data_IF_382606219879
#
_entry.id   IF_382606219879
#
_cell.length_a   1.000
_cell.length_b   1.000
_cell.length_c   1.000
_cell.angle_alpha   90.00
_cell.angle_beta   90.00
_cell.angle_gamma   90.00
#
_symmetry.space_group_name_H-M   'P 1'
#
loop_
_entity.id
_entity.type
_entity.pdbx_description
1 polymer ?
#
# COMPACT_ATOMS: atom_id res chain seq x y z
N UNK A 1 -8.50 64.70 -88.00
CA UNK A 1 -9.70 63.71 -88.21
C UNK A 1 -8.94 62.48 -88.31
N UNK A 2 -9.67 60.97 -87.99
CA UNK A 2 -9.79 59.95 -87.39
C UNK A 2 -8.36 59.38 -86.90
N UNK A 3 -8.42 58.90 -85.56
CA UNK A 3 -8.74 57.52 -85.02
C UNK A 3 -7.99 56.84 -84.97
N UNK A 4 -8.02 55.68 -84.24
CA UNK A 4 -7.44 53.96 -83.57
C UNK A 4 -5.90 53.63 -83.50
N UNK A 5 -5.70 53.28 -82.57
CA UNK A 5 -5.58 51.76 -81.47
C UNK A 5 -4.14 51.08 -82.30
N UNK A 6 -3.66 50.24 -81.54
CA UNK A 6 -3.28 49.57 -79.93
C UNK A 6 -1.65 49.02 -80.47
N UNK A 7 -1.26 48.83 -79.33
CA UNK A 7 0.07 47.76 -78.49
C UNK A 7 0.65 48.38 -78.40
N UNK A 8 1.26 48.39 -76.67
CA UNK A 8 1.68 47.01 -75.96
C UNK A 8 2.92 47.23 -75.79
N UNK A 9 3.64 47.83 -75.08
CA UNK A 9 4.71 47.65 -74.69
C UNK A 9 4.85 47.09 -73.38
N UNK A 10 5.44 45.48 -73.51
CA UNK A 10 5.89 44.28 -72.56
C UNK A 10 6.96 44.74 -72.14
N UNK A 11 7.65 46.13 -71.15
CA UNK A 11 8.39 45.93 -70.36
C UNK A 11 7.89 45.28 -68.89
N UNK A 12 8.03 44.31 -68.39
CA UNK A 12 8.45 43.92 -67.22
C UNK A 12 8.49 44.41 -66.14
N UNK A 13 8.29 45.04 -65.56
CA UNK A 13 8.40 45.97 -64.33
C UNK A 13 7.91 44.68 -62.83
N UNK A 14 8.68 44.26 -62.37
CA UNK A 14 8.10 43.10 -61.40
C UNK A 14 7.90 44.02 -59.98
N UNK A 15 6.52 44.69 -60.07
CA UNK A 15 6.41 45.59 -58.35
C UNK A 15 5.88 44.60 -58.00
N UNK A 16 7.05 44.29 -57.52
CA UNK A 16 7.46 44.04 -55.86
C UNK A 16 6.20 45.32 -54.59
N UNK A 17 5.00 43.89 -54.41
CA UNK A 17 4.35 44.41 -53.60
C UNK A 17 4.97 44.94 -52.45
N UNK A 18 5.67 45.79 -51.98
CA UNK A 18 6.19 46.17 -50.70
C UNK A 18 5.11 45.18 -49.50
N UNK A 19 5.71 44.31 -48.73
CA UNK A 19 5.08 44.06 -47.71
C UNK A 19 5.03 45.01 -46.57
N UNK A 20 3.85 45.03 -46.14
CA UNK A 20 3.59 45.33 -44.72
C UNK A 20 4.01 44.00 -44.21
N UNK A 21 4.97 43.40 -43.65
CA UNK A 21 5.83 43.52 -42.79
C UNK A 21 5.16 44.18 -41.04
N UNK A 22 5.08 43.15 -40.56
CA UNK A 22 4.90 43.60 -38.95
C UNK A 22 5.83 43.38 -37.99
N UNK A 23 6.33 44.90 -37.23
CA UNK A 23 7.27 45.29 -36.69
C UNK A 23 7.93 44.60 -36.33
N UNK A 24 9.53 44.71 -36.42
CA UNK A 24 10.58 43.71 -35.62
C UNK A 24 10.79 43.94 -34.38
N UNK A 25 10.21 45.24 -33.67
CA UNK A 25 10.16 45.64 -32.11
C UNK A 25 9.00 46.07 -31.77
N UNK A 26 8.48 45.81 -30.39
CA UNK A 26 7.28 46.32 -29.80
C UNK A 26 7.49 47.62 -29.23
N UNK A 27 6.62 48.49 -28.54
CA UNK A 27 6.21 49.19 -27.67
C UNK A 27 5.19 49.26 -26.94
N UNK A 28 4.80 48.85 -25.52
CA UNK A 28 3.28 48.47 -24.52
C UNK A 28 3.95 49.15 -23.24
N UNK A 29 3.08 50.55 -23.09
CA UNK A 29 3.72 51.08 -22.15
C UNK A 29 2.73 51.79 -21.07
N UNK A 30 2.33 51.86 -20.14
CA UNK A 30 1.22 52.44 -19.37
C UNK A 30 1.72 52.44 -18.06
N UNK A 31 1.49 53.81 -17.41
CA UNK A 31 1.94 54.56 -16.14
C UNK A 31 0.43 55.36 -15.85
N UNK A 32 -0.23 55.60 -16.35
CA UNK A 32 -1.70 55.93 -16.41
C UNK A 32 -3.37 55.45 -15.96
N UNK A 33 -3.40 54.59 -16.78
CA UNK A 33 -4.68 53.84 -16.80
C UNK A 33 -4.76 52.78 -18.29
N UNK A 34 -5.42 51.63 -18.48
CA UNK A 34 -6.08 51.03 -19.47
C UNK A 34 -7.14 50.42 -18.98
N UNK A 35 -8.68 50.44 -19.05
CA UNK A 35 -9.36 49.27 -18.72
C UNK A 35 -10.32 49.40 -20.53
N UNK A 36 -10.52 48.15 -21.15
CA UNK A 36 -11.44 47.52 -22.18
C UNK A 36 -12.41 46.77 -22.18
N UNK A 37 -13.61 47.09 -22.45
CA UNK A 37 -15.13 46.30 -22.12
C UNK A 37 -15.91 47.05 -21.08
N UNK A 38 -17.31 46.76 -21.17
CA UNK A 38 -18.47 47.64 -20.77
C UNK A 38 -19.39 46.34 -19.75
N UNK A 39 -19.38 46.85 -18.48
CA UNK A 39 -20.32 46.44 -17.39
C UNK A 39 -21.41 46.07 -17.63
N UNK A 40 -21.84 44.78 -17.88
CA UNK A 40 -23.36 43.62 -18.61
C UNK A 40 -23.54 42.98 -17.07
N UNK A 41 -23.42 43.33 -15.81
CA UNK A 41 -24.39 43.12 -14.95
C UNK A 41 -24.81 43.79 -13.93
N UNK A 42 -26.13 43.13 -13.00
CA UNK A 42 -26.94 44.31 -12.20
C UNK A 42 -26.34 43.54 -10.82
N UNK A 43 -26.31 44.23 -10.02
CA UNK A 43 -25.83 43.32 -8.79
C UNK A 43 -26.63 42.34 -8.61
N UNK A 44 -25.58 41.52 -7.58
CA UNK A 44 -26.26 40.07 -7.41
C UNK A 44 -25.99 38.94 -7.84
N UNK A 45 -25.46 39.53 -9.32
CA UNK A 45 -25.14 38.38 -10.50
C UNK A 45 -23.25 38.38 -10.59
N UNK A 46 -22.38 37.37 -10.48
CA UNK A 46 -21.58 37.30 -11.34
C UNK A 46 -21.04 37.64 -12.82
N UNK A 47 -20.92 39.05 -12.86
CA UNK A 47 -20.59 40.04 -14.20
C UNK A 47 -19.35 39.07 -14.39
N UNK A 48 -19.42 39.04 -15.72
CA UNK A 48 -18.35 39.02 -16.71
C UNK A 48 -17.79 40.12 -17.76
N UNK A 49 -16.99 40.42 -18.03
CA UNK A 49 -16.31 41.34 -18.71
C UNK A 49 -14.54 40.68 -19.52
N UNK A 50 -14.45 40.46 -20.57
CA UNK A 50 -13.51 40.61 -21.52
C UNK A 50 -12.44 42.13 -20.99
N UNK A 51 -11.33 41.65 -20.66
CA UNK A 51 -10.63 43.03 -20.49
C UNK A 51 -9.57 43.03 -21.67
N UNK A 52 -9.04 41.95 -21.90
CA UNK A 52 -8.37 41.64 -23.16
C UNK A 52 -8.69 40.56 -24.12
N UNK A 53 -8.12 40.76 -25.41
CA UNK A 53 -9.29 39.75 -26.63
C UNK A 53 -7.48 39.41 -27.52
N UNK A 54 -6.51 38.81 -27.40
CA UNK A 54 -5.54 38.20 -28.27
C UNK A 54 -5.85 37.37 -29.62
N UNK A 55 -5.73 37.52 -30.51
CA UNK A 55 -5.73 36.77 -31.98
C UNK A 55 -4.81 36.69 -32.70
N UNK A 56 -4.09 35.15 -32.22
CA UNK A 56 -2.68 35.28 -33.41
C UNK A 56 -3.32 35.03 -34.91
N UNK A 57 -2.10 35.58 -35.63
CA UNK A 57 -2.49 35.70 -37.24
C UNK A 57 -2.68 34.66 -37.50
N UNK A 58 -3.92 34.21 -38.70
CA UNK A 58 -3.61 32.96 -39.11
C UNK A 58 -4.19 31.83 -38.55
N UNK A 59 -4.63 31.82 -36.86
CA UNK A 59 -5.54 30.94 -36.03
C UNK A 59 -6.62 30.81 -36.53
N UNK A 60 -7.12 29.40 -36.70
CA UNK A 60 -9.03 29.19 -36.57
C UNK A 60 -9.25 28.77 -35.40
N UNK A 61 -8.57 28.70 -34.12
CA UNK A 61 -9.31 28.35 -33.02
C UNK A 61 -9.80 29.57 -31.96
N UNK A 62 -9.42 31.40 -32.51
CA UNK A 62 -10.27 31.96 -31.90
C UNK A 62 -9.23 32.74 -30.98
N UNK A 63 -9.51 33.36 -30.46
CA UNK A 63 -8.89 34.36 -29.68
C UNK A 63 -8.78 33.81 -27.73
N UNK A 64 -7.13 34.18 -27.36
CA UNK A 64 -7.03 34.13 -25.94
C UNK A 64 -7.74 35.40 -25.26
N UNK A 65 -8.59 35.15 -24.36
CA UNK A 65 -9.73 36.52 -23.67
C UNK A 65 -8.94 35.93 -22.20
N UNK A 66 -8.75 37.45 -22.17
CA UNK A 66 -8.15 37.88 -20.23
C UNK A 66 -10.08 38.13 -20.09
N UNK A 67 -10.19 37.72 -19.17
CA UNK A 67 -11.59 38.04 -18.23
C UNK A 67 -11.43 38.14 -17.00
N UNK A 68 -12.56 39.34 -16.55
CA UNK A 68 -12.54 39.54 -15.11
C UNK A 68 -14.09 39.22 -15.06
N UNK A 69 -14.28 38.38 -14.22
CA UNK A 69 -15.59 38.23 -13.26
C UNK A 69 -15.21 38.37 -12.06
N UNK A 70 -16.89 39.19 -11.61
CA UNK A 70 -17.04 39.70 -10.26
C UNK A 70 -18.36 39.87 -9.67
N UNK A 71 -18.85 39.47 -8.29
CA UNK A 71 -19.48 40.15 -8.03
C UNK A 71 -19.59 41.22 -6.18
N UNK A 72 -20.06 41.33 -5.85
CA UNK A 72 -20.21 41.85 -4.22
C UNK A 72 -19.36 41.50 -3.52
N UNK A 73 -18.93 40.07 -3.63
CA UNK A 73 -18.08 39.74 -2.80
C UNK A 73 -17.07 38.66 -2.73
N UNK A 74 -16.56 37.89 -4.79
CA UNK A 74 -15.44 37.46 -4.68
C UNK A 74 -15.33 37.90 -6.45
N UNK A 75 -14.06 37.91 -6.91
CA UNK A 75 -13.50 38.42 -8.03
C UNK A 75 -12.92 37.12 -8.58
N UNK A 76 -12.35 36.87 -9.98
CA UNK A 76 -12.11 35.58 -10.58
C UNK A 76 -11.11 36.68 -11.76
N UNK A 77 -9.91 36.24 -12.29
CA UNK A 77 -9.28 36.14 -13.55
C UNK A 77 -9.17 35.27 -13.88
N UNK A 78 -9.39 34.72 -15.30
CA UNK A 78 -10.00 33.95 -16.24
C UNK A 78 -8.93 34.13 -17.52
N UNK A 79 -8.17 32.77 -18.31
CA UNK A 79 -7.89 32.81 -19.23
C UNK A 79 -8.35 31.69 -19.84
N UNK A 80 -9.27 31.89 -21.10
CA UNK A 80 -9.87 31.33 -22.02
C UNK A 80 -8.63 31.40 -23.17
N UNK A 81 -9.35 30.27 -24.29
CA UNK A 81 -8.82 29.95 -25.35
C UNK A 81 -10.33 29.57 -25.75
N UNK A 82 -10.66 30.02 -27.26
CA UNK A 82 -11.49 29.83 -27.96
C UNK A 82 -13.09 30.14 -27.33
N UNK A 83 -13.63 28.98 -27.60
CA UNK A 83 -15.74 29.20 -26.94
C UNK A 83 -15.47 27.93 -25.95
N UNK A 84 -14.79 27.29 -25.78
CA UNK A 84 -15.06 26.49 -24.94
C UNK A 84 -14.07 26.54 -23.00
N UNK A 85 -15.17 26.83 -22.47
CA UNK A 85 -14.10 26.88 -20.93
C UNK A 85 -13.37 27.77 -20.60
N UNK A 86 -13.31 28.08 -19.51
CA UNK A 86 -11.87 28.61 -19.00
C UNK A 86 -10.39 27.65 -18.87
N UNK A 87 -9.44 28.17 -19.34
CA UNK A 87 -8.15 27.16 -19.49
C UNK A 87 -7.69 27.36 -18.07
N UNK A 88 -7.12 28.38 -17.51
CA UNK A 88 -7.01 28.98 -16.09
C UNK A 88 -8.05 30.09 -15.39
N UNK A 89 -8.01 29.91 -14.06
CA UNK A 89 -8.60 30.42 -13.33
C UNK A 89 -8.16 31.25 -12.07
N UNK A 90 -7.59 32.17 -11.89
CA UNK A 90 -7.55 32.55 -10.29
C UNK A 90 -8.46 33.12 -9.67
N UNK A 91 -8.89 32.92 -8.60
CA UNK A 91 -9.99 33.45 -7.65
C UNK A 91 -9.25 34.62 -6.53
N UNK A 92 -10.54 35.25 -6.32
CA UNK A 92 -9.64 36.47 -4.91
C UNK A 92 -9.24 35.52 -3.71
N UNK A 93 -9.76 34.38 -3.48
CA UNK A 93 -9.16 33.84 -2.76
C UNK A 93 -7.27 33.13 -2.82
N UNK A 94 -7.14 33.16 -3.94
CA UNK A 94 -5.68 32.73 -4.39
C UNK A 94 -5.93 31.57 -4.76
N UNK A 95 -6.88 30.88 -5.03
CA UNK A 95 -6.94 29.33 -5.64
C UNK A 95 -6.42 28.99 -7.24
N UNK A 96 -6.29 28.37 -7.57
CA UNK A 96 -5.55 28.92 -9.39
C UNK A 96 -6.17 27.05 -9.58
N UNK A 97 -7.57 27.35 -10.67
CA UNK A 97 -8.03 25.85 -11.27
C UNK A 97 -7.41 25.43 -12.64
N UNK A 98 -7.03 25.24 -12.98
CA UNK A 98 -6.80 24.39 -14.52
C UNK A 98 -8.36 23.94 -15.23
N UNK A 99 -8.33 24.31 -16.40
CA UNK A 99 -9.93 23.24 -16.65
C UNK A 99 -11.33 23.27 -15.52
N UNK A 100 -10.78 24.20 -15.00
CA UNK A 100 -12.06 24.68 -13.68
C UNK A 100 -12.34 26.12 -13.42
N UNK A 101 -13.60 26.35 -13.39
CA UNK A 101 -13.97 28.54 -13.27
C UNK A 101 -14.29 28.11 -11.83
N UNK A 102 -14.56 27.02 -10.76
CA UNK A 102 -14.50 26.94 -9.46
C UNK A 102 -13.42 26.42 -8.61
N UNK A 103 -12.48 26.60 -8.10
CA UNK A 103 -11.60 25.87 -7.87
C UNK A 103 -11.51 26.09 -5.93
N UNK A 104 -11.90 24.26 -5.93
CA UNK A 104 -12.03 24.53 -4.33
C UNK A 104 -10.71 23.84 -3.44
N UNK A 105 -9.99 23.90 -4.05
CA UNK A 105 -8.16 23.96 -3.23
C UNK A 105 -7.22 25.04 -3.91
N UNK A 106 -6.42 25.42 -3.18
CA UNK A 106 -5.17 26.31 -3.74
C UNK A 106 -4.61 26.16 -5.40
N UNK A 107 -5.03 24.94 -5.48
CA UNK A 107 -4.44 24.19 -7.19
C UNK A 107 -5.66 23.03 -7.02
N UNK A 108 -6.22 23.48 -8.27
CA UNK A 108 -7.05 22.35 -8.86
C UNK A 108 -6.70 22.07 -10.45
N UNK A 109 -6.90 20.74 -10.92
CA UNK A 109 -6.65 20.53 -12.08
C UNK A 109 -7.78 19.33 -12.33
N UNK A 110 -8.59 20.02 -13.52
CA UNK A 110 -9.24 19.25 -14.15
C UNK A 110 -9.03 18.37 -15.25
N UNK A 111 -8.36 17.06 -14.83
CA UNK A 111 -7.68 16.62 -15.67
C UNK A 111 -6.42 15.94 -15.22
N UNK A 112 -5.33 15.69 -16.26
CA UNK A 112 -4.30 15.18 -15.72
C UNK A 112 -2.48 15.88 -15.56
N UNK A 113 -1.61 16.07 -13.96
CA UNK A 113 -0.51 16.75 -14.37
C UNK A 113 -0.15 15.71 -15.23
N UNK A 114 1.49 16.20 -15.13
CA UNK A 114 2.58 15.28 -15.58
C UNK A 114 3.66 16.78 -15.18
N UNK A 115 4.60 16.19 -14.30
CA UNK A 115 5.70 16.70 -13.32
C UNK A 115 6.82 15.83 -13.34
N UNK A 116 7.70 17.31 -14.02
CA UNK A 116 9.41 16.42 -14.32
C UNK A 116 10.51 16.56 -12.92
N UNK A 117 9.96 16.91 -12.09
CA UNK A 117 10.29 17.02 -10.74
C UNK A 117 9.74 16.34 -9.52
N UNK A 118 10.34 16.58 -8.21
CA UNK A 118 9.56 16.15 -7.47
C UNK A 118 8.57 16.63 -6.86
N UNK A 119 7.38 16.08 -6.78
CA UNK A 119 6.36 16.90 -5.83
C UNK A 119 6.42 16.67 -4.20
N UNK A 120 6.50 17.73 -3.57
CA UNK A 120 6.82 17.87 -2.17
C UNK A 120 5.20 17.87 -1.51
N UNK A 121 5.16 17.17 -0.49
CA UNK A 121 4.40 17.61 1.07
C UNK A 121 5.39 17.82 2.18
N UNK A 122 4.61 18.52 2.50
CA UNK A 122 5.62 19.09 3.97
C UNK A 122 4.80 19.96 5.01
N UNK A 123 4.50 19.22 5.82
CA UNK A 123 3.82 19.36 7.26
C UNK A 123 4.11 19.03 8.40
N UNK A 124 4.49 20.39 9.23
CA UNK A 124 5.25 19.95 10.22
C UNK A 124 4.29 19.73 11.75
N UNK A 125 3.88 18.33 12.05
CA UNK A 125 2.91 18.04 12.66
C UNK A 125 3.69 16.85 12.47
N UNK A 126 2.70 16.10 13.65
CA UNK A 126 2.40 14.22 14.03
C UNK A 126 2.11 13.65 12.69
N UNK A 127 1.67 13.94 11.83
CA UNK A 127 0.85 13.52 10.79
C UNK A 127 1.91 13.40 9.51
N UNK A 128 2.58 14.68 9.84
CA UNK A 128 3.43 15.37 8.76
C UNK A 128 2.87 15.87 7.13
N UNK A 129 3.63 15.47 6.06
CA UNK A 129 3.26 15.47 4.48
C UNK A 129 2.84 14.15 4.61
N UNK A 130 1.52 14.26 3.33
CA UNK A 130 1.05 13.02 2.92
C UNK A 130 0.34 13.23 1.64
N UNK A 131 0.24 12.04 0.72
CA UNK A 131 -0.27 11.82 -0.42
C UNK A 131 -1.88 10.94 -0.34
N UNK A 132 -3.01 11.65 -0.99
CA UNK A 132 -3.93 11.26 -0.64
C UNK A 132 -4.65 10.88 -2.14
N UNK A 133 -5.31 9.53 -1.85
CA UNK A 133 -6.06 8.99 -3.07
C UNK A 133 -7.35 8.67 -2.92
N UNK A 134 -8.32 9.38 -3.48
CA UNK A 134 -9.82 9.30 -3.41
C UNK A 134 -10.78 8.83 -4.39
N UNK A 135 -11.69 7.87 -4.09
CA UNK A 135 -12.97 7.62 -4.64
C UNK A 135 -13.75 8.28 -4.23
N UNK A 136 -14.97 8.67 -4.68
CA UNK A 136 -15.54 9.78 -4.33
C UNK A 136 -17.15 8.61 -4.83
N UNK A 137 -16.93 7.47 -5.78
CA UNK A 137 -17.89 6.64 -5.86
C UNK A 137 -17.75 5.84 -4.94
N UNK A 138 -17.10 5.34 -3.79
CA UNK A 138 -17.56 5.09 -2.60
C UNK A 138 -18.19 5.62 -1.33
N UNK A 139 -19.27 5.07 -1.18
CA UNK A 139 -20.10 6.20 0.07
C UNK A 139 -20.48 4.97 1.02
N UNK A 140 -20.30 3.86 0.91
CA UNK A 140 -20.98 3.05 1.96
C UNK A 140 -19.77 2.94 3.53
N UNK A 141 -20.30 3.00 4.35
CA UNK A 141 -19.51 2.93 5.53
C UNK A 141 -18.66 1.34 5.54
N UNK A 142 -17.70 1.58 5.99
CA UNK A 142 -16.31 0.59 6.34
C UNK A 142 -16.09 0.26 4.60
N UNK A 143 -16.29 0.84 3.50
CA UNK A 143 -15.30 0.89 2.34
C UNK A 143 -14.50 1.76 2.42
N UNK A 144 -13.71 1.47 1.95
CA UNK A 144 -12.34 2.84 2.42
C UNK A 144 -12.42 3.61 0.81
N UNK A 145 -13.01 4.70 1.18
CA UNK A 145 -13.22 5.75 0.06
C UNK A 145 -11.91 6.27 -0.24
N UNK A 146 -10.91 7.22 0.88
CA UNK A 146 -9.88 7.79 0.21
C UNK A 146 -8.71 6.41 1.26
N UNK A 147 -7.67 6.64 0.58
CA UNK A 147 -6.16 6.44 1.18
C UNK A 147 -5.61 7.26 1.60
N UNK A 148 -4.67 7.09 2.74
CA UNK A 148 -3.51 8.44 2.60
C UNK A 148 -2.02 7.65 3.31
N UNK A 149 -1.20 8.39 2.44
CA UNK A 149 0.03 7.69 2.38
C UNK A 149 1.08 8.82 3.75
N UNK A 150 1.03 8.22 5.03
CA UNK A 150 1.62 9.38 5.73
C UNK A 150 3.22 9.59 6.02
N UNK A 151 3.56 10.65 6.24
CA UNK A 151 5.19 10.46 6.65
C UNK A 151 4.82 11.08 7.91
N UNK A 152 4.53 9.94 9.42
CA UNK A 152 4.38 10.30 10.37
C UNK A 152 5.50 10.43 11.42
N UNK A 153 5.32 10.86 12.63
CA UNK A 153 6.02 11.06 13.80
C UNK A 153 5.08 10.57 15.08
N UNK A 154 6.21 10.75 16.53
CA UNK A 154 5.37 10.95 17.92
C UNK A 154 4.62 9.41 18.29
N UNK A 155 3.47 9.24 18.25
CA UNK A 155 2.74 8.33 18.51
C UNK A 155 2.66 7.39 18.05
N UNK A 156 2.65 7.24 17.02
CA UNK A 156 2.46 6.81 15.40
C UNK A 156 3.89 5.83 15.19
N UNK A 157 5.09 6.17 15.98
CA UNK A 157 6.17 6.16 15.35
C UNK A 157 6.34 6.92 14.17
N UNK A 158 8.10 7.14 14.23
CA UNK A 158 8.81 7.72 13.19
C UNK A 158 8.81 6.87 11.76
N UNK A 159 7.80 6.81 10.99
CA UNK A 159 7.30 5.67 10.01
C UNK A 159 6.14 6.40 8.64
N UNK A 160 6.53 5.84 7.71
CA UNK A 160 5.83 5.40 6.74
C UNK A 160 4.43 4.85 6.73
N UNK A 161 3.37 5.39 6.89
CA UNK A 161 1.68 4.48 7.22
C UNK A 161 1.15 4.56 5.83
N UNK A 162 0.44 3.80 5.87
CA UNK A 162 -1.10 3.39 4.83
C UNK A 162 -2.19 3.44 5.26
N UNK A 163 -2.99 4.32 5.33
CA UNK A 163 -4.15 4.09 6.05
C UNK A 163 -5.56 4.36 5.13
N UNK A 164 -6.85 3.65 5.67
CA UNK A 164 -7.58 3.78 4.91
C UNK A 164 -8.80 4.31 5.77
N UNK A 165 -9.47 5.07 5.04
CA UNK A 165 -10.45 6.54 5.58
C UNK A 165 -11.95 5.86 4.65
N UNK A 166 -12.76 5.51 5.43
CA UNK A 166 -14.55 5.72 4.84
C UNK A 166 -14.93 7.12 4.47
N UNK A 167 -16.24 7.03 4.77
CA UNK A 167 -17.29 8.56 4.21
C UNK A 167 -17.50 9.06 5.75
N UNK A 168 -16.96 7.85 6.88
CA UNK A 168 -17.47 8.87 8.17
C UNK A 168 -15.81 8.86 8.90
N UNK A 169 -14.81 8.31 8.43
CA UNK A 169 -13.38 8.77 8.72
C UNK A 169 -13.46 8.06 9.93
N UNK A 170 -12.51 8.63 11.11
CA UNK A 170 -12.45 8.59 12.52
C UNK A 170 -13.85 9.02 13.57
N UNK A 171 -14.72 9.02 13.18
CA UNK A 171 -16.14 9.13 13.80
C UNK A 171 -16.47 7.43 14.47
N UNK A 172 -17.63 7.58 15.57
CA UNK A 172 -18.23 6.46 15.70
C UNK A 172 -18.58 5.67 14.85
N UNK A 173 -17.88 4.14 14.61
CA UNK A 173 -18.77 3.21 13.17
C UNK A 173 -17.75 3.83 11.81
N UNK A 174 -17.25 4.70 12.02
CA UNK A 174 -16.32 5.25 11.12
C UNK A 174 -15.37 3.97 10.60
N UNK A 175 -14.46 4.03 9.54
CA UNK A 175 -13.38 3.54 9.24
C UNK A 175 -11.47 4.21 9.54
N UNK A 176 -10.84 4.33 10.45
CA UNK A 176 -10.19 4.84 10.15
C UNK A 176 -8.76 4.47 10.73
N UNK A 177 -7.95 3.55 10.09
CA UNK A 177 -7.25 2.10 10.33
C UNK A 177 -5.67 2.26 9.49
N UNK A 178 -4.73 2.03 10.34
CA UNK A 178 -3.48 1.63 9.90
C UNK A 178 -3.60 0.20 8.96
N UNK A 179 -3.26 0.24 7.84
CA UNK A 179 -3.12 -1.03 6.91
C UNK A 179 -1.81 -1.67 6.68
N UNK A 180 -0.52 -0.86 6.59
CA UNK A 180 0.48 -0.95 6.32
C UNK A 180 1.53 0.49 6.93
N UNK A 181 2.85 -0.30 7.39
CA UNK A 181 3.40 0.66 7.80
C UNK A 181 5.36 0.19 7.70
N UNK A 182 6.02 1.04 7.49
CA UNK A 182 7.12 0.88 7.21
C UNK A 182 7.99 1.92 8.27
N UNK A 183 8.58 1.93 9.95
CA UNK A 183 9.33 1.73 10.70
C UNK A 183 10.81 2.69 10.06
N UNK A 184 11.20 3.80 10.42
CA UNK A 184 12.44 4.49 10.48
C UNK A 184 14.05 3.47 10.73
N UNK A 185 13.45 2.56 11.27
CA UNK A 185 14.69 1.20 12.05
C UNK A 185 14.53 0.36 10.83
N UNK A 186 13.49 0.26 9.82
CA UNK A 186 13.02 -0.98 8.99
C UNK A 186 11.99 -2.12 9.20
N UNK A 187 11.62 -1.82 10.33
CA UNK A 187 10.24 -2.99 10.81
C UNK A 187 9.45 -2.65 9.56
N UNK A 188 8.71 -3.81 9.39
CA UNK A 188 7.49 -3.22 8.49
C UNK A 188 6.05 -4.48 9.62
N UNK A 189 5.36 -3.32 9.25
CA UNK A 189 3.78 -4.01 10.17
C UNK A 189 2.66 -4.13 8.63
N UNK A 190 2.30 -5.29 9.06
CA UNK A 190 0.79 -5.00 8.27
C UNK A 190 -0.49 -4.90 9.37
N UNK A 191 -1.61 -3.97 9.14
CA UNK A 191 -2.61 -3.95 10.54
C UNK A 191 -1.91 -3.98 11.46
N UNK A 192 -0.64 -3.37 11.56
CA UNK A 192 0.52 -2.92 12.74
C UNK A 192 0.82 -1.44 12.61
N UNK A 193 0.41 -0.34 13.13
CA UNK A 193 1.16 0.96 13.44
C UNK A 193 2.31 0.79 13.66
N UNK A 194 2.87 0.47 14.75
CA UNK A 194 3.74 0.06 15.67
C UNK A 194 4.89 -0.94 15.73
N UNK A 195 5.43 -1.88 14.68
CA UNK A 195 5.90 -2.89 14.58
C UNK A 195 7.00 -3.03 15.30
N UNK A 196 7.18 -4.19 16.30
CA UNK A 196 8.40 -4.55 17.24
C UNK A 196 9.72 -5.40 16.41
N UNK A 197 8.79 -6.17 15.50
CA UNK A 197 9.54 -7.40 14.94
C UNK A 197 9.69 -6.65 13.35
N UNK A 198 10.53 -7.22 12.77
CA UNK A 198 11.32 -6.93 11.18
C UNK A 198 9.69 -6.93 10.88
N UNK A 199 8.96 -7.96 10.87
CA UNK A 199 7.67 -8.67 10.45
C UNK A 199 6.64 -8.74 11.51
N UNK A 200 6.03 -7.80 11.56
CA UNK A 200 4.78 -7.74 12.69
C UNK A 200 3.46 -7.77 11.76
N UNK A 201 2.32 -9.09 12.13
CA UNK A 201 1.14 -9.04 11.17
C UNK A 201 -0.06 -9.08 12.11
N UNK A 202 -0.71 -8.25 12.12
CA UNK A 202 -1.85 -8.13 12.82
C UNK A 202 -2.97 -9.01 12.66
N UNK A 203 -2.84 -9.83 12.27
CA UNK A 203 -3.90 -11.13 11.66
C UNK A 203 -3.08 -12.66 10.88
N UNK A 204 -4.13 -13.08 10.49
CA UNK A 204 -3.87 -14.45 9.78
C UNK A 204 -2.59 -14.22 8.54
N UNK A 205 -1.57 -14.90 8.25
CA UNK A 205 -0.85 -15.06 7.10
C UNK A 205 -1.45 -16.48 6.05
N UNK A 206 -1.84 -16.11 5.24
CA UNK A 206 -1.99 -17.42 4.49
C UNK A 206 -1.05 -17.09 3.35
N UNK A 207 -0.48 -18.80 3.38
CA UNK A 207 0.58 -18.86 2.32
C UNK A 207 0.40 -20.14 1.89
N UNK A 208 1.10 -20.35 0.44
CA UNK A 208 1.28 -21.52 -0.04
C UNK A 208 2.18 -22.45 0.75
N UNK A 209 3.48 -21.81 0.74
CA UNK A 209 4.39 -22.75 1.36
C UNK A 209 5.43 -21.23 2.58
N UNK A 210 6.12 -21.53 3.43
CA UNK A 210 6.97 -20.97 3.94
C UNK A 210 8.12 -21.98 4.36
N UNK A 211 9.04 -21.24 3.71
CA UNK A 211 10.67 -22.12 4.09
C UNK A 211 10.93 -21.20 5.54
N UNK A 212 11.78 -22.26 6.76
CA UNK A 212 12.36 -21.71 7.52
C UNK A 212 14.16 -22.19 7.57
N UNK A 213 14.42 -20.99 7.70
CA UNK A 213 16.28 -21.04 7.49
C UNK A 213 16.53 -21.57 8.87
N UNK A 214 16.86 -22.49 9.36
CA UNK A 214 16.69 -22.67 11.03
C UNK A 214 18.54 -22.80 10.42
N UNK A 215 18.95 -22.35 12.18
CA UNK A 215 21.15 -23.00 12.23
C UNK A 215 21.11 -23.84 12.76
N UNK A 216 20.21 -24.15 12.76
CA UNK A 216 20.19 -26.47 13.58
C UNK A 216 19.11 -26.76 13.76
N UNK A 217 19.61 -28.09 13.66
CA UNK A 217 18.53 -29.70 12.76
C UNK A 217 18.91 -30.09 14.04
N UNK A 218 17.66 -30.77 14.78
CA UNK A 218 17.54 -32.11 15.87
C UNK A 218 18.08 -33.30 15.10
N UNK A 219 18.94 -33.76 14.58
CA UNK A 219 20.08 -34.84 14.40
C UNK A 219 20.78 -35.39 14.94
N UNK A 220 20.36 -35.58 16.15
CA UNK A 220 20.99 -36.07 17.17
C UNK A 220 20.59 -37.34 18.37
N UNK A 221 19.88 -37.44 18.64
CA UNK A 221 19.17 -38.62 19.28
C UNK A 221 19.16 -40.00 19.22
N UNK A 222 19.94 -40.21 18.00
CA UNK A 222 20.20 -41.00 17.01
C UNK A 222 21.72 -41.79 17.18
N UNK A 223 22.35 -40.66 18.00
CA UNK A 223 24.19 -40.52 18.05
C UNK A 223 24.43 -41.57 19.37
N UNK A 224 25.28 -42.30 18.87
CA UNK A 224 25.96 -43.54 20.08
C UNK A 224 26.04 -42.68 21.96
N UNK A 225 26.38 -41.39 22.00
CA UNK A 225 26.82 -40.69 23.18
C UNK A 225 25.46 -39.73 23.48
N UNK A 226 23.94 -40.23 23.31
CA UNK A 226 23.22 -39.45 23.10
C UNK A 226 22.25 -40.13 24.24
N UNK A 227 21.98 -39.78 25.70
CA UNK A 227 21.77 -40.47 26.51
C UNK A 227 19.81 -40.18 26.64
N UNK A 228 18.87 -41.52 26.25
CA UNK A 228 17.84 -41.31 26.38
C UNK A 228 17.75 -41.45 27.70
N UNK A 229 16.46 -40.70 28.26
CA UNK A 229 15.86 -40.46 29.41
C UNK A 229 14.94 -42.13 29.32
N UNK A 230 15.27 -42.41 30.42
CA UNK A 230 14.20 -43.82 31.28
C UNK A 230 12.96 -43.37 30.98
N UNK A 231 11.57 -44.38 30.58
CA UNK A 231 10.56 -43.65 30.28
C UNK A 231 9.94 -43.57 32.50
N UNK A 232 10.71 -43.77 33.07
CA UNK A 232 10.31 -43.50 34.64
C UNK A 232 10.52 -41.95 34.76
N UNK A 233 11.59 -41.85 34.22
CA UNK A 233 12.46 -40.21 34.47
C UNK A 233 11.26 -39.08 33.82
N UNK A 234 10.91 -39.77 32.52
CA UNK A 234 9.96 -39.44 31.56
C UNK A 234 8.46 -39.08 32.40
N UNK A 235 8.31 -40.11 33.28
CA UNK A 235 6.94 -39.99 33.83
C UNK A 235 7.03 -39.13 35.17
N UNK A 236 7.98 -39.15 35.25
CA UNK A 236 7.86 -38.56 36.41
C UNK A 236 8.12 -36.95 36.65
N UNK A 237 9.09 -36.51 34.99
CA UNK A 237 8.72 -35.45 34.33
C UNK A 237 7.43 -34.85 34.53
N UNK A 238 6.71 -35.80 33.52
CA UNK A 238 5.09 -34.95 33.13
C UNK A 238 4.40 -35.39 34.67
N UNK A 239 4.84 -35.63 35.49
CA UNK A 239 4.06 -35.54 37.02
C UNK A 239 4.23 -34.78 37.47
N UNK A 240 5.37 -33.94 37.46
CA UNK A 240 6.42 -32.56 38.10
C UNK A 240 5.77 -31.90 37.50
N UNK A 241 5.58 -31.34 35.78
CA UNK A 241 5.34 -30.61 35.16
C UNK A 241 4.56 -30.14 34.20
N UNK A 242 3.32 -31.40 33.84
CA UNK A 242 2.65 -31.40 33.08
C UNK A 242 3.03 -30.88 31.50
N UNK A 243 3.94 -31.25 31.42
CA UNK A 243 4.22 -31.44 29.89
C UNK A 243 5.58 -32.50 29.56
N UNK A 244 5.83 -32.58 28.16
CA UNK A 244 7.36 -33.27 28.28
C UNK A 244 8.51 -32.69 28.20
N UNK A 245 9.55 -32.97 28.73
CA UNK A 245 10.34 -32.19 28.90
C UNK A 245 10.92 -31.28 27.19
N UNK A 246 12.01 -30.41 27.48
CA UNK A 246 12.56 -29.36 26.15
C UNK A 246 10.67 -28.43 25.43
N UNK A 247 9.68 -29.15 26.13
CA UNK A 247 8.66 -28.45 25.12
C UNK A 247 7.89 -27.48 26.34
N UNK A 248 8.04 -26.34 25.76
CA UNK A 248 7.36 -25.02 26.15
C UNK A 248 6.26 -25.79 26.74
N UNK A 249 5.10 -24.89 28.27
CA UNK A 249 4.19 -24.97 29.11
C UNK A 249 3.24 -24.48 28.27
N UNK A 250 2.26 -24.47 28.45
CA UNK A 250 0.53 -23.43 28.07
C UNK A 250 1.39 -21.97 28.29
N UNK A 251 1.83 -22.09 29.67
CA UNK A 251 1.57 -20.47 30.34
C UNK A 251 2.24 -19.95 29.65
N UNK A 252 4.33 -20.31 28.78
CA UNK A 252 5.36 -19.54 28.32
C UNK A 252 4.72 -19.54 26.98
N UNK A 253 4.18 -20.59 26.31
CA UNK A 253 3.66 -20.55 25.20
C UNK A 253 2.39 -19.44 24.57
N UNK A 254 1.13 -19.11 25.75
CA UNK A 254 0.15 -17.83 25.42
C UNK A 254 1.38 -16.48 25.75
N UNK A 255 2.33 -16.77 26.60
CA UNK A 255 3.56 -15.33 26.90
C UNK A 255 4.36 -15.04 25.87
N UNK A 256 4.70 -15.93 24.71
CA UNK A 256 6.07 -15.55 24.16
C UNK A 256 5.66 -16.25 22.88
N UNK A 257 4.43 -16.62 22.35
CA UNK A 257 4.37 -17.22 20.96
C UNK A 257 5.24 -18.39 20.93
N UNK A 258 5.34 -18.98 19.71
CA UNK A 258 5.86 -20.19 19.28
C UNK A 258 6.75 -19.83 17.88
N UNK A 259 7.97 -20.56 18.39
CA UNK A 259 9.28 -20.30 16.99
C UNK A 259 9.02 -21.62 16.18
N UNK A 260 7.74 -21.44 15.27
CA UNK A 260 7.60 -22.88 13.87
C UNK A 260 8.91 -23.84 14.05
N UNK A 261 10.04 -22.80 13.91
CA UNK A 261 11.35 -23.61 13.17
C UNK A 261 11.35 -24.65 14.72
N UNK A 262 11.73 -23.97 15.72
CA UNK A 262 12.40 -24.67 16.78
C UNK A 262 11.07 -25.48 17.12
N UNK A 263 9.86 -25.34 17.81
CA UNK A 263 8.60 -26.43 17.84
C UNK A 263 8.93 -27.35 16.91
N UNK A 264 9.34 -27.29 15.52
CA UNK A 264 9.20 -28.67 14.46
C UNK A 264 10.18 -29.65 14.81
N UNK A 265 11.99 -28.45 15.09
CA UNK A 265 12.38 -29.50 15.51
C UNK A 265 12.39 -30.16 17.08
N UNK A 266 12.30 -29.61 18.11
CA UNK A 266 11.63 -30.24 19.34
C UNK A 266 10.65 -31.51 18.92
N UNK A 267 9.80 -31.35 18.32
CA UNK A 267 8.85 -32.49 17.79
C UNK A 267 9.73 -33.42 17.21
N UNK A 268 10.59 -33.30 16.05
CA UNK A 268 11.72 -34.49 15.50
C UNK A 268 12.20 -34.92 16.73
N UNK A 269 12.45 -34.46 17.61
CA UNK A 269 13.69 -34.95 18.84
C UNK A 269 12.72 -35.95 19.06
N UNK A 270 10.99 -35.56 19.52
CA UNK A 270 10.13 -36.36 20.74
C UNK A 270 10.38 -37.60 19.26
N UNK A 271 10.07 -37.57 18.43
CA UNK A 271 9.62 -38.56 17.26
C UNK A 271 11.05 -39.74 17.46
N UNK A 272 11.89 -39.26 17.38
CA UNK A 272 13.14 -40.09 17.34
C UNK A 272 13.32 -40.66 18.91
N UNK A 273 13.18 -39.63 20.12
CA UNK A 273 13.41 -40.38 21.35
C UNK A 273 12.19 -41.74 21.36
N UNK A 274 11.09 -41.77 20.84
CA UNK A 274 10.06 -42.51 20.78
C UNK A 274 10.20 -43.92 19.90
N UNK A 275 10.98 -42.98 18.75
CA UNK A 275 10.79 -44.49 18.03
C UNK A 275 12.36 -45.41 18.66
N UNK A 276 13.39 -45.24 19.91
CA UNK A 276 14.13 -45.68 19.93
C UNK A 276 13.60 -46.99 21.01
N UNK A 277 12.57 -46.16 21.46
CA UNK A 277 11.60 -46.68 23.07
C UNK A 277 10.46 -47.82 22.26
N UNK A 278 9.99 -47.80 21.24
CA UNK A 278 9.39 -48.64 20.33
C UNK A 278 10.43 -49.73 19.65
N UNK A 279 11.49 -49.42 19.60
CA UNK A 279 12.58 -50.54 19.22
C UNK A 279 13.05 -51.68 20.21
N UNK A 280 13.00 -50.77 21.52
CA UNK A 280 12.94 -51.66 22.73
C UNK A 280 12.09 -51.95 23.25
N UNK A 281 10.93 -51.82 23.13
CA UNK A 281 9.61 -52.75 23.19
C UNK A 281 8.98 -53.73 22.52
N UNK A 282 9.72 -53.43 21.66
CA UNK A 282 9.22 -54.81 20.36
C UNK A 282 10.52 -56.03 20.86
N UNK A 283 11.63 -55.40 21.15
CA UNK A 283 12.66 -56.51 21.21
C UNK A 283 12.45 -57.25 22.77
N UNK A 284 11.81 -55.86 23.74
CA UNK A 284 11.22 -57.37 24.76
C UNK A 284 9.54 -57.95 24.86
N UNK A 285 9.20 -57.77 23.27
CA UNK A 285 7.98 -58.34 23.34
C UNK A 285 8.32 -59.58 22.71
N UNK A 286 9.44 -59.84 21.59
CA UNK A 286 9.72 -60.61 21.34
C UNK A 286 10.78 -61.36 22.45
N UNK A 287 11.72 -61.13 23.13
CA UNK A 287 11.86 -62.33 24.22
C UNK A 287 10.56 -62.91 25.13
N UNK A 288 9.87 -61.97 25.50
CA UNK A 288 8.50 -62.79 26.21
C UNK A 288 8.25 -63.34 25.65
N UNK A 289 7.59 -63.78 23.87
CA UNK A 289 7.36 -64.56 23.00
C UNK A 289 7.88 -65.42 22.93
N UNK A 290 9.16 -65.61 23.09
CA UNK A 290 10.06 -66.78 23.13
C UNK A 290 9.82 -67.43 24.32
N UNK A 291 9.73 -66.80 25.19
CA UNK A 291 10.22 -67.30 26.63
C UNK A 291 8.22 -68.07 27.13
N UNK A 292 7.04 -67.47 26.32
CA UNK A 292 6.18 -67.54 26.36
C UNK A 292 6.04 -69.44 25.71
N UNK A 293 6.61 -69.50 24.56
CA UNK A 293 6.26 -70.12 24.06
C UNK A 293 7.16 -71.84 24.37
N UNK A 294 8.48 -71.38 24.97
CA UNK A 294 9.03 -72.39 25.73
C UNK A 294 8.25 -72.98 26.88
N UNK A 295 7.65 -72.02 27.90
CA UNK A 295 6.58 -72.28 28.97
C UNK A 295 5.81 -73.01 28.18
N UNK A 296 4.83 -73.03 27.50
CA UNK A 296 4.23 -73.78 26.58
C UNK A 296 4.63 -75.56 26.46
N UNK A 297 5.63 -75.32 25.54
CA UNK A 297 6.58 -76.62 25.43
C UNK A 297 6.65 -77.51 26.55
N UNK A 298 7.24 -76.98 27.77
CA UNK A 298 7.25 -77.40 29.05
C UNK A 298 5.90 -77.77 29.68
N UNK A 299 5.16 -77.11 29.94
CA UNK A 299 3.63 -77.53 30.10
C UNK A 299 2.73 -78.47 29.53
N UNK A 300 3.70 -78.50 28.64
CA UNK A 300 2.85 -80.21 26.98
C UNK A 300 3.72 -80.98 27.74
N UNK A 301 4.79 -81.02 27.73
CA UNK A 301 5.69 -82.23 28.47
C UNK A 301 5.41 -82.65 29.71
N UNK A 302 5.20 -81.60 30.85
CA UNK A 302 4.90 -81.83 31.87
C UNK A 302 3.13 -82.76 31.88
N UNK A 303 2.23 -82.15 31.24
CA UNK A 303 1.12 -82.97 30.87
C UNK A 303 1.33 -84.38 30.71
N UNK A 304 2.12 -84.52 29.63
CA UNK A 304 2.13 -85.65 29.02
C UNK A 304 2.79 -86.99 29.94
N UNK A 305 3.78 -86.54 31.27
CA UNK A 305 4.20 -86.79 32.38
C UNK A 305 3.18 -87.72 33.01
N UNK A 306 2.33 -86.39 33.52
CA UNK A 306 1.21 -86.82 34.22
C UNK A 306 0.55 -87.83 33.74
N UNK A 307 -0.25 -88.15 32.38
CA UNK A 307 -0.52 -89.12 31.57
C UNK A 307 -0.18 -90.45 31.65
N UNK A 308 1.00 -90.33 31.30
CA UNK A 308 2.12 -91.65 31.23
C UNK A 308 1.81 -92.28 32.80
N UNK A 309 1.95 -91.38 33.97
CA UNK A 309 2.25 -91.44 35.22
C UNK A 309 0.85 -92.64 36.01
N UNK A 310 -0.42 -91.87 35.45
CA UNK A 310 -2.12 -92.53 35.61
C UNK A 310 -2.13 -93.42 34.78
N UNK A 311 -1.83 -94.07 33.92
CA UNK A 311 -2.20 -95.02 32.97
C UNK A 311 -1.13 -96.16 33.57
N UNK A 312 -0.38 -96.00 34.29
CA UNK A 312 0.28 -97.31 35.38
C UNK A 312 -0.01 -97.59 36.87
#
# INVERSE_FOLDING_TARGET
>A
MKKILLLASLFVLQINFAQNTYPTSGSAYYDTSLKIGKQEASAGTIGQINRLSLQPYGHTGGPWNFKARDNEYVAFLDIDYGITGSALTITSDKNIGIGTTNPSQKLEVLGNGFFKGVIISSVSDVIGGQIQLKNSSKTANGTASSWNIYNMTGPYGNSLQFWAYDNLACVEGGMCSNRFTIMDNGNVGIGAGNPTNKLDVNGTIHSKEVKIDMTGWSDFVFKKDYNLPTLKEVEKHIAEKGHLENIPSEEEVLKNGINVGEMNAKLLQKIEEMTLYMIEQNKKINTQSEEIESLKSLVLRVNKIESDLRQK
#
